data_IF_849488635399
#
_entry.id   IF_849488635399
#
_cell.length_a   1.000
_cell.length_b   1.000
_cell.length_c   1.000
_cell.angle_alpha   90.00
_cell.angle_beta   90.00
_cell.angle_gamma   90.00
#
_symmetry.space_group_name_H-M   'P 1'
#
loop_
_entity.id
_entity.type
_entity.pdbx_description
1 polymer ?
#
# COMPACT_ATOMS: atom_id res chain seq x y z
N UNK A 1 -20.51 -53.79 53.21
CA UNK A 1 -22.25 -53.17 52.37
C UNK A 1 -22.54 -52.39 51.07
N UNK A 2 -22.60 -53.00 50.27
CA UNK A 2 -22.78 -52.50 48.50
C UNK A 2 -23.40 -51.38 48.53
N UNK A 3 -23.15 -50.27 48.01
CA UNK A 3 -23.97 -49.47 46.88
C UNK A 3 -23.52 -48.95 45.67
N UNK A 4 -24.55 -49.49 44.84
CA UNK A 4 -24.43 -49.66 43.36
C UNK A 4 -24.05 -48.08 42.77
N UNK A 5 -23.45 -47.75 41.41
CA UNK A 5 -23.34 -47.01 40.91
C UNK A 5 -24.44 -46.96 39.61
N UNK A 6 -24.81 -46.24 39.37
CA UNK A 6 -25.77 -46.43 38.42
C UNK A 6 -25.16 -45.57 36.79
N UNK A 7 -25.05 -46.14 35.87
CA UNK A 7 -24.40 -45.39 34.56
C UNK A 7 -25.48 -45.52 34.13
N UNK A 8 -25.42 -43.80 33.30
CA UNK A 8 -26.39 -43.30 32.54
C UNK A 8 -25.83 -43.34 31.25
N UNK A 9 -25.95 -43.96 30.36
CA UNK A 9 -25.51 -43.81 29.16
C UNK A 9 -26.67 -42.82 28.20
N UNK A 10 -26.03 -41.34 27.52
CA UNK A 10 -26.73 -40.60 26.68
C UNK A 10 -26.29 -41.08 25.50
N UNK A 11 -27.31 -41.47 24.74
CA UNK A 11 -26.95 -41.64 23.06
C UNK A 11 -27.12 -40.84 22.68
N UNK A 12 -26.09 -40.55 22.02
CA UNK A 12 -25.90 -39.08 21.08
C UNK A 12 -26.15 -39.51 19.71
N UNK A 13 -27.44 -38.95 18.79
CA UNK A 13 -27.90 -39.45 17.77
C UNK A 13 -27.31 -38.62 16.63
N UNK A 14 -26.36 -39.16 15.91
CA UNK A 14 -25.86 -38.27 14.67
C UNK A 14 -26.86 -38.23 14.08
N UNK A 15 -27.06 -36.51 13.20
CA UNK A 15 -27.72 -36.17 12.69
C UNK A 15 -26.49 -36.03 11.07
N UNK A 16 -26.26 -36.75 10.44
CA UNK A 16 -25.85 -36.57 9.22
C UNK A 16 -27.13 -35.80 8.31
N UNK A 17 -26.96 -34.07 8.12
CA UNK A 17 -27.71 -33.61 7.28
C UNK A 17 -26.02 -33.20 6.47
N UNK A 18 -26.21 -34.27 5.59
CA UNK A 18 -25.36 -33.59 3.74
C UNK A 18 -26.36 -32.70 3.01
N UNK A 19 -25.81 -31.70 3.60
CA UNK A 19 -26.52 -30.09 3.11
C UNK A 19 -24.96 -30.43 1.81
N UNK A 20 -25.59 -30.62 0.96
CA UNK A 20 -24.98 -30.56 -0.75
C UNK A 20 -24.73 -28.71 -0.79
N UNK A 21 -23.81 -28.42 -0.57
CA UNK A 21 -22.98 -26.91 -0.82
C UNK A 21 -23.49 -26.43 -2.42
N UNK A 22 -24.15 -26.17 -2.71
CA UNK A 22 -24.03 -25.40 -3.91
C UNK A 22 -23.10 -24.77 -4.08
N UNK A 23 -22.04 -24.84 -5.03
CA UNK A 23 -20.75 -23.35 -5.33
C UNK A 23 -21.75 -22.53 -5.72
N UNK A 24 -22.64 -22.17 -5.10
CA UNK A 24 -22.64 -20.23 -5.98
C UNK A 24 -22.57 -19.88 -4.73
N UNK A 25 -21.14 -19.07 -5.06
CA UNK A 25 -20.10 -18.20 -4.13
C UNK A 25 -21.34 -17.07 -5.49
N UNK A 26 -21.50 -15.64 -4.43
CA UNK A 26 -22.20 -14.76 -4.98
C UNK A 26 -20.94 -14.33 -5.98
N UNK A 27 -21.33 -13.98 -7.28
CA UNK A 27 -20.65 -13.52 -8.57
C UNK A 27 -21.13 -11.84 -8.19
N UNK A 28 -19.97 -11.02 -7.83
CA UNK A 28 -20.39 -10.01 -7.60
C UNK A 28 -20.73 -9.50 -8.84
N UNK A 29 -22.08 -8.41 -8.44
CA UNK A 29 -22.90 -7.93 -9.33
C UNK A 29 -21.71 -7.04 -10.08
N UNK A 30 -22.27 -7.21 -11.11
CA UNK A 30 -21.81 -6.95 -12.71
C UNK A 30 -20.83 -5.46 -12.34
N UNK A 31 -19.34 -5.06 -13.25
CA UNK A 31 -18.93 -4.35 -13.69
C UNK A 31 -20.04 -3.30 -14.16
N UNK A 32 -21.36 -2.82 -14.36
CA UNK A 32 -22.13 -1.71 -14.47
C UNK A 32 -22.36 -0.35 -13.68
N UNK A 33 -22.05 -0.93 -12.60
CA UNK A 33 -21.99 0.23 -11.52
C UNK A 33 -20.38 1.11 -11.67
N UNK A 34 -19.68 0.55 -11.77
CA UNK A 34 -18.27 1.33 -11.82
C UNK A 34 -18.52 2.80 -12.76
N UNK A 35 -18.06 4.03 -12.48
CA UNK A 35 -18.26 4.86 -13.36
C UNK A 35 -17.64 4.89 -14.29
N UNK A 36 -18.12 5.53 -15.66
CA UNK A 36 -17.64 5.25 -16.90
C UNK A 36 -16.12 6.24 -17.32
N UNK A 37 -16.23 7.01 -16.08
CA UNK A 37 -14.76 7.47 -16.29
C UNK A 37 -13.39 6.90 -14.92
N UNK A 38 -14.01 5.81 -14.76
CA UNK A 38 -13.01 5.20 -14.00
C UNK A 38 -12.44 4.34 -15.19
N UNK A 39 -10.49 4.30 -14.52
CA UNK A 39 -10.10 3.75 -15.80
C UNK A 39 -8.71 2.73 -14.64
N UNK A 40 -8.88 1.59 -15.09
CA UNK A 40 -7.73 0.93 -14.52
C UNK A 40 -6.60 1.19 -15.02
N UNK A 41 -6.15 1.67 -14.57
CA UNK A 41 -4.00 1.89 -14.93
C UNK A 41 -3.00 0.91 -15.27
N UNK A 42 -2.92 0.22 -16.21
CA UNK A 42 -1.61 -0.57 -16.33
C UNK A 42 -0.79 0.12 -16.31
N UNK A 43 0.26 -0.53 -15.44
CA UNK A 43 2.02 -0.22 -15.56
C UNK A 43 2.61 -0.49 -16.47
N UNK A 44 3.27 0.50 -16.55
CA UNK A 44 4.50 0.10 -17.47
C UNK A 44 5.92 -0.72 -17.31
N UNK A 45 6.21 -1.74 -17.95
CA UNK A 45 7.85 -2.37 -17.02
C UNK A 45 8.78 -1.48 -16.87
N UNK A 46 9.32 -1.61 -15.75
CA UNK A 46 10.58 -0.50 -14.90
C UNK A 46 11.64 -1.06 -16.34
N UNK A 47 11.95 0.56 -16.88
CA UNK A 47 13.41 0.33 -17.80
C UNK A 47 14.56 -0.95 -17.25
N UNK A 48 15.57 -1.68 -18.21
CA UNK A 48 16.01 -2.31 -17.62
C UNK A 48 17.38 -1.54 -16.88
N UNK A 49 17.60 -0.28 -17.14
CA UNK A 49 18.69 0.73 -16.90
C UNK A 49 18.44 0.82 -15.44
N UNK A 50 17.23 1.01 -14.70
CA UNK A 50 16.95 1.29 -13.43
C UNK A 50 17.16 0.40 -12.39
N UNK A 51 17.34 -1.12 -12.91
CA UNK A 51 18.33 -1.99 -11.87
C UNK A 51 19.88 -1.69 -12.02
N UNK A 52 20.39 -1.31 -12.89
CA UNK A 52 21.95 -1.25 -12.78
C UNK A 52 22.13 -0.27 -11.64
N UNK A 53 23.10 -0.28 -10.89
CA UNK A 53 23.81 0.63 -9.88
C UNK A 53 23.96 1.74 -10.69
N UNK A 54 23.38 2.72 -10.20
CA UNK A 54 23.75 4.34 -10.32
C UNK A 54 24.83 4.64 -9.90
N UNK A 55 25.38 5.62 -10.62
CA UNK A 55 26.99 6.23 -9.75
C UNK A 55 27.02 7.19 -8.99
N UNK A 56 25.09 7.46 -8.64
CA UNK A 56 25.01 7.99 -7.16
C UNK A 56 24.06 7.12 -6.48
N UNK A 57 24.72 6.87 -5.22
CA UNK A 57 23.91 5.61 -4.60
C UNK A 57 23.78 5.98 -3.30
N UNK A 58 22.39 6.13 -2.88
CA UNK A 58 22.31 6.31 -1.20
C UNK A 58 22.75 5.20 -0.44
N UNK A 59 22.49 5.12 1.16
CA UNK A 59 22.91 4.66 1.93
C UNK A 59 21.82 3.70 2.60
N UNK A 60 21.94 2.08 3.49
CA UNK A 60 21.38 1.70 4.19
C UNK A 60 21.39 1.61 5.45
N UNK A 61 21.11 2.30 6.61
CA UNK A 61 21.36 2.32 7.62
C UNK A 61 20.00 1.74 8.61
N UNK A 62 20.64 0.91 9.65
CA UNK A 62 20.13 0.39 10.18
C UNK A 62 19.48 1.79 11.87
N UNK A 63 18.27 1.07 11.86
CA UNK A 63 17.60 2.44 13.17
C UNK A 63 17.01 0.77 14.05
N UNK A 64 17.41 0.81 15.17
CA UNK A 64 16.80 0.03 16.37
C UNK A 64 16.04 0.95 17.49
N UNK A 65 14.71 0.54 17.50
CA UNK A 65 14.16 1.16 18.52
C UNK A 65 13.59 0.27 19.29
N UNK A 66 13.03 1.17 20.57
CA UNK A 66 12.30 0.46 21.49
C UNK A 66 10.48 0.48 21.02
N UNK A 67 9.92 -0.81 21.03
CA UNK A 67 8.45 -0.29 20.82
C UNK A 67 8.03 -1.10 21.88
N UNK A 68 6.76 -1.59 21.67
CA UNK A 68 5.60 -2.21 22.49
C UNK A 68 4.97 -3.40 21.86
N UNK A 69 4.76 -5.15 22.80
CA UNK A 69 3.81 -5.78 22.33
C UNK A 69 2.37 -5.29 21.90
N UNK A 70 1.83 -4.90 21.10
CA UNK A 70 0.70 -3.80 21.03
C UNK A 70 -0.44 -5.48 21.27
N UNK A 71 0.23 -6.36 20.57
CA UNK A 71 -1.08 -7.69 20.76
C UNK A 71 -1.49 -7.58 22.56
N UNK A 72 -0.20 -7.56 23.35
CA UNK A 72 -0.34 -7.90 25.03
C UNK A 72 -1.07 -6.96 25.37
N UNK A 73 -2.24 -6.64 26.65
CA UNK A 73 -2.67 -6.22 27.64
C UNK A 73 -1.21 -5.60 29.18
N UNK A 74 -0.52 -5.74 28.92
CA UNK A 74 0.50 -5.46 29.65
C UNK A 74 2.00 -4.83 28.73
N UNK A 75 1.35 -4.70 27.33
CA UNK A 75 2.25 -4.45 26.56
C UNK A 75 3.82 -3.84 26.94
N UNK A 76 5.22 -5.63 26.87
CA UNK A 76 6.07 -5.28 27.33
C UNK A 76 6.72 -4.65 26.14
N UNK A 77 7.86 -4.23 26.62
CA UNK A 77 8.94 -3.62 25.74
C UNK A 77 9.40 -4.53 24.43
N UNK A 78 9.51 -4.27 23.53
CA UNK A 78 10.16 -5.20 22.02
C UNK A 78 10.95 -4.15 21.66
N UNK A 79 12.30 -4.81 21.06
CA UNK A 79 13.24 -4.06 20.62
C UNK A 79 12.80 -4.36 18.90
N UNK A 80 13.21 -3.40 18.43
CA UNK A 80 12.88 -3.50 17.10
C UNK A 80 13.87 -2.94 15.87
N UNK A 81 14.22 -3.70 14.60
CA UNK A 81 14.76 -3.30 13.54
C UNK A 81 14.06 -2.24 12.32
N UNK A 82 14.33 -1.11 12.17
CA UNK A 82 14.00 -0.72 10.98
C UNK A 82 15.08 -0.16 10.11
N UNK A 83 15.01 -0.52 8.74
CA UNK A 83 16.17 -0.63 7.66
C UNK A 83 15.87 0.80 7.00
N UNK A 84 16.57 1.62 6.93
CA UNK A 84 16.89 3.18 6.33
C UNK A 84 17.18 3.27 5.10
N UNK A 85 17.13 3.46 3.95
CA UNK A 85 17.28 4.12 2.87
C UNK A 85 17.43 5.76 3.02
N UNK A 86 19.18 5.82 2.79
CA UNK A 86 19.21 7.61 3.21
C UNK A 86 20.03 7.76 1.80
N UNK A 87 19.02 8.92 0.82
CA UNK A 87 18.99 9.18 -0.58
C UNK A 87 20.98 9.95 -0.99
N UNK A 88 21.37 9.36 -1.65
CA UNK A 88 23.03 10.28 -2.40
C UNK A 88 22.94 11.70 -1.84
N UNK A 89 24.00 12.15 -1.24
CA UNK A 89 24.21 13.61 -1.03
C UNK A 89 23.17 14.18 -0.06
N UNK A 90 22.63 13.18 0.82
CA UNK A 90 21.82 13.49 1.89
C UNK A 90 22.12 15.25 2.74
N UNK A 91 21.58 15.89 2.86
CA UNK A 91 21.85 17.41 3.43
C UNK A 91 21.17 17.41 4.72
N UNK A 92 21.70 17.52 5.66
CA UNK A 92 20.52 17.76 6.81
C UNK A 92 20.38 19.05 7.50
N UNK A 93 20.75 20.05 6.24
CA UNK A 93 19.50 21.68 6.38
C UNK A 93 18.27 21.20 5.01
N UNK A 94 18.07 20.37 4.66
CA UNK A 94 17.15 20.24 3.80
C UNK A 94 16.29 19.30 5.05
N UNK A 95 15.22 18.99 4.25
CA UNK A 95 13.84 18.76 4.45
C UNK A 95 13.66 17.37 3.24
N UNK A 96 13.16 15.85 3.81
CA UNK A 96 13.01 15.25 3.44
C UNK A 96 11.84 14.61 3.56
N UNK A 97 10.83 14.01 2.40
CA UNK A 97 9.37 13.23 2.40
C UNK A 97 10.09 11.57 2.91
N UNK A 98 8.85 10.70 3.47
CA UNK A 98 9.04 9.80 4.41
C UNK A 98 8.13 9.01 3.59
N UNK A 99 8.55 7.65 3.29
CA UNK A 99 7.84 6.43 3.14
C UNK A 99 8.04 5.14 3.51
N UNK A 100 7.44 4.82 4.39
CA UNK A 100 7.12 3.22 5.27
C UNK A 100 6.86 2.10 4.18
N UNK A 101 7.46 0.77 4.08
CA UNK A 101 7.41 -0.49 3.16
C UNK A 101 7.23 -1.21 3.91
N UNK A 102 6.07 -1.93 3.84
CA UNK A 102 5.93 -3.14 4.87
C UNK A 102 6.13 -4.52 4.28
N UNK A 103 6.48 -5.57 4.35
CA UNK A 103 6.84 -6.65 4.13
C UNK A 103 5.92 -7.87 4.06
N UNK A 104 5.13 -8.83 3.47
CA UNK A 104 4.44 -9.64 3.49
C UNK A 104 4.86 -10.37 4.53
N UNK A 105 3.82 -11.77 4.93
CA UNK A 105 3.53 -12.48 5.62
C UNK A 105 4.87 -13.36 5.22
N UNK A 106 6.04 -13.75 6.52
CA UNK A 106 6.84 -14.47 6.07
C UNK A 106 8.26 -13.58 6.40
N UNK A 107 8.22 -11.95 6.00
CA UNK A 107 9.39 -11.14 5.37
C UNK A 107 10.09 -10.60 6.73
N UNK A 108 10.82 -9.83 6.27
CA UNK A 108 11.51 -8.80 7.41
C UNK A 108 12.08 -8.23 7.64
N UNK A 109 12.39 -7.22 8.38
CA UNK A 109 12.36 -5.54 7.81
C UNK A 109 13.42 -5.27 7.06
N UNK A 110 14.34 -5.89 7.12
CA UNK A 110 15.93 -5.77 5.82
C UNK A 110 15.29 -6.27 4.41
N UNK A 111 13.78 -6.59 4.44
CA UNK A 111 13.99 -7.55 3.01
C UNK A 111 13.50 -6.47 1.79
N UNK A 112 12.98 -5.82 1.72
CA UNK A 112 12.87 -4.41 1.12
C UNK A 112 14.51 -4.01 0.42
N UNK A 113 15.47 -3.82 1.37
CA UNK A 113 16.60 -3.03 1.10
C UNK A 113 18.08 -4.33 0.85
N UNK A 114 17.82 -5.30 1.13
CA UNK A 114 19.04 -6.01 1.26
C UNK A 114 18.13 -7.23 1.38
N UNK A 115 17.55 -7.48 0.75
CA UNK A 115 17.01 -9.22 0.80
C UNK A 115 16.38 -9.82 2.03
N UNK A 116 16.15 -11.06 2.03
CA UNK A 116 15.92 -12.10 3.01
C UNK A 116 17.20 -12.00 3.99
N UNK A 117 17.94 -12.38 3.16
CA UNK A 117 19.65 -12.47 3.95
C UNK A 117 20.21 -11.43 4.67
N UNK A 118 19.93 -9.86 4.14
CA UNK A 118 20.44 -8.87 4.90
C UNK A 118 21.72 -8.46 3.68
N UNK A 119 22.41 -9.86 2.81
CA UNK A 119 23.44 -9.55 2.62
C UNK A 119 24.06 -8.44 1.07
N UNK A 120 22.63 -8.84 0.31
CA UNK A 120 22.56 -7.76 -1.00
C UNK A 120 21.56 -6.56 -1.35
N UNK A 121 21.69 -5.58 -1.66
CA UNK A 121 21.07 -4.43 -1.96
C UNK A 121 20.15 -4.87 -3.19
N UNK A 122 18.97 -4.75 -2.57
CA UNK A 122 17.89 -5.11 -3.80
C UNK A 122 17.78 -4.26 -5.67
N UNK A 123 17.15 -4.91 -6.47
CA UNK A 123 16.65 -4.26 -7.15
C UNK A 123 15.59 -2.85 -6.87
N UNK A 124 15.03 -3.28 -6.26
CA UNK A 124 14.37 -1.64 -5.55
C UNK A 124 15.27 -0.45 -5.67
N UNK A 125 16.46 -0.65 -4.48
CA UNK A 125 17.07 0.41 -4.22
C UNK A 125 18.10 1.03 -5.31
N UNK A 126 18.39 -0.22 -6.23
CA UNK A 126 18.77 0.53 -7.68
C UNK A 126 17.60 1.42 -7.97
N UNK A 127 16.58 1.23 -8.09
CA UNK A 127 15.53 1.82 -8.59
C UNK A 127 15.47 3.45 -7.70
N UNK A 128 15.28 3.24 -6.76
CA UNK A 128 15.38 4.13 -6.09
C UNK A 128 16.41 5.47 -6.43
N UNK A 129 17.67 4.88 -6.31
CA UNK A 129 19.42 5.51 -6.58
C UNK A 129 18.77 6.14 -8.25
N UNK A 130 18.68 5.51 -9.44
CA UNK A 130 18.31 5.84 -10.26
C UNK A 130 16.77 7.11 -10.69
N UNK A 131 15.67 6.71 -9.93
CA UNK A 131 14.88 7.72 -9.87
C UNK A 131 15.02 9.38 -9.37
N UNK A 132 16.02 9.21 -8.42
CA UNK A 132 16.74 10.54 -8.03
C UNK A 132 17.32 10.94 -8.41
N UNK A 133 18.33 9.98 -9.35
CA UNK A 133 19.79 10.95 -9.88
C UNK A 133 19.35 11.10 -11.31
N UNK A 134 18.17 10.40 -12.13
CA UNK A 134 17.27 11.17 -13.20
C UNK A 134 16.53 12.32 -12.90
N UNK A 135 16.15 12.58 -11.72
CA UNK A 135 15.24 13.81 -11.69
C UNK A 135 14.21 13.36 -11.92
N UNK A 136 13.86 12.49 -11.80
CA UNK A 136 12.39 11.54 -12.08
C UNK A 136 11.70 11.76 -10.86
N UNK A 137 11.92 11.48 -9.60
CA UNK A 137 11.53 12.14 -7.90
C UNK A 137 12.37 12.86 -7.52
N UNK A 138 12.09 13.45 -6.28
CA UNK A 138 12.63 14.14 -5.24
C UNK A 138 13.14 13.52 -4.47
N UNK A 139 14.37 12.93 -3.99
CA UNK A 139 14.98 12.37 -3.07
C UNK A 139 14.45 12.40 -1.61
N UNK A 140 14.31 11.01 -1.54
CA UNK A 140 13.32 11.15 0.19
C UNK A 140 13.86 9.95 0.95
N UNK A 141 13.66 9.58 1.80
CA UNK A 141 13.75 8.45 3.34
C UNK A 141 12.65 7.69 2.59
N UNK A 142 13.40 6.58 2.52
CA UNK A 142 12.46 5.06 3.22
C UNK A 142 12.65 4.23 3.57
N UNK A 143 12.13 4.02 4.48
CA UNK A 143 11.96 2.59 6.05
C UNK A 143 11.22 1.51 5.63
N UNK A 144 11.96 0.83 5.76
CA UNK A 144 11.49 -0.77 5.74
C UNK A 144 11.39 -1.26 6.99
N UNK A 145 10.18 -0.75 7.86
CA UNK A 145 9.90 -1.92 9.54
C UNK A 145 9.77 -3.28 9.41
N UNK A 146 9.26 -3.59 10.58
CA UNK A 146 8.98 -5.29 10.42
C UNK A 146 7.23 -4.86 11.41
N UNK A 147 6.52 -4.97 11.28
CA UNK A 147 4.97 -5.26 11.64
C UNK A 147 5.29 -6.31 13.08
N UNK A 148 5.82 -7.49 12.77
CA UNK A 148 6.54 -8.38 13.55
C UNK A 148 7.34 -7.76 15.35
N UNK A 149 7.05 -8.31 15.96
CA UNK A 149 7.57 -7.75 16.82
C UNK A 149 8.75 -8.28 17.18
N UNK A 150 9.23 -9.46 16.51
CA UNK A 150 10.41 -10.25 16.89
C UNK A 150 10.98 -10.22 15.56
N UNK A 151 10.71 -9.38 14.97
CA UNK A 151 11.64 -9.46 13.03
C UNK A 151 12.00 -10.68 12.56
N UNK A 152 10.83 -11.95 12.97
CA UNK A 152 11.06 -13.55 12.28
C UNK A 152 9.32 -13.74 11.40
N UNK A 153 9.55 -14.88 10.97
CA UNK A 153 8.39 -15.56 10.51
C UNK A 153 7.75 -16.22 11.60
N UNK A 154 6.64 -16.01 11.70
CA UNK A 154 5.40 -16.53 12.43
C UNK A 154 4.54 -17.16 12.35
N UNK A 155 3.57 -18.38 12.17
CA UNK A 155 2.44 -18.95 12.00
C UNK A 155 1.51 -17.39 11.45
N UNK A 156 0.29 -18.17 10.32
CA UNK A 156 -0.50 -17.39 10.29
C UNK A 156 -1.10 -16.27 11.14
N UNK A 157 -1.82 -16.89 11.89
CA UNK A 157 -2.64 -16.56 13.19
C UNK A 157 -1.84 -15.31 13.87
N UNK A 158 -0.49 -15.77 14.54
CA UNK A 158 -0.05 -14.52 15.27
C UNK A 158 0.63 -13.69 14.50
N UNK A 159 0.97 -13.58 13.18
CA UNK A 159 1.15 -12.24 12.11
C UNK A 159 -0.05 -11.72 11.94
N UNK A 160 -0.90 -12.20 11.58
CA UNK A 160 -2.62 -11.44 11.26
C UNK A 160 -2.77 -10.31 12.82
N UNK A 161 -2.76 -11.17 13.46
CA UNK A 161 -2.19 -9.98 14.85
C UNK A 161 -1.93 -9.21 15.02
N UNK A 162 -0.73 -9.19 15.10
CA UNK A 162 0.56 -8.45 15.14
C UNK A 162 0.44 -7.21 13.99
N UNK A 163 0.04 -7.86 13.10
CA UNK A 163 -0.34 -6.55 11.78
C UNK A 163 -1.78 -5.83 12.15
N UNK A 164 -2.48 -6.27 12.49
CA UNK A 164 -3.86 -5.54 12.70
C UNK A 164 -3.80 -4.79 14.01
N UNK A 165 -2.70 -4.42 14.99
CA UNK A 165 -2.17 -4.04 15.97
C UNK A 165 -1.00 -2.77 15.79
N UNK A 166 -0.14 -3.06 14.63
CA UNK A 166 0.90 -1.81 13.90
C UNK A 166 0.22 -0.47 13.76
N UNK A 167 -0.42 -0.21 13.84
CA UNK A 167 -1.00 0.95 13.66
C UNK A 167 -0.66 2.26 15.11
N UNK A 168 -0.78 1.36 16.10
CA UNK A 168 -0.36 2.02 17.37
C UNK A 168 1.13 1.70 17.41
N UNK A 169 2.05 0.85 16.98
CA UNK A 169 3.13 1.26 17.04
C UNK A 169 3.88 2.04 15.93
N UNK A 170 2.84 2.29 14.58
CA UNK A 170 3.62 3.19 13.76
C UNK A 170 3.43 4.97 14.38
N UNK A 171 2.48 4.83 15.02
CA UNK A 171 2.40 6.36 15.35
C UNK A 171 3.55 6.59 16.55
N UNK A 172 3.19 5.74 17.79
CA UNK A 172 3.89 6.07 18.74
C UNK A 172 5.12 5.61 18.86
N UNK A 173 5.76 4.52 18.15
CA UNK A 173 6.91 4.57 18.18
C UNK A 173 8.02 4.35 17.48
N UNK A 174 7.76 3.81 15.71
CA UNK A 174 8.34 3.86 14.91
C UNK A 174 8.66 5.34 14.38
N UNK A 175 7.38 6.11 14.01
CA UNK A 175 7.57 7.34 13.29
C UNK A 175 8.28 8.56 13.92
N UNK A 176 8.28 8.02 15.26
CA UNK A 176 9.53 9.19 16.47
C UNK A 176 11.05 8.65 16.14
N UNK A 177 10.95 7.56 16.39
CA UNK A 177 11.88 6.99 16.37
C UNK A 177 12.86 6.99 15.32
N UNK A 178 12.07 6.85 13.91
CA UNK A 178 12.74 6.87 12.58
C UNK A 178 13.26 8.35 12.63
N UNK A 179 12.19 9.29 12.16
CA UNK A 179 11.79 11.03 11.15
C UNK A 179 12.56 12.01 12.68
N UNK A 180 13.01 11.69 13.63
CA UNK A 180 13.96 12.51 14.88
C UNK A 180 15.24 12.32 14.57
N UNK A 181 16.04 11.01 13.90
CA UNK A 181 16.73 11.00 13.43
C UNK A 181 17.40 11.81 11.72
N UNK A 182 16.54 11.88 11.00
CA UNK A 182 17.00 12.46 9.69
C UNK A 182 16.08 13.52 9.66
N UNK A 183 16.77 14.46 9.15
CA UNK A 183 16.01 15.56 8.66
C UNK A 183 14.88 15.36 7.95
N UNK A 184 13.95 15.18 8.49
CA UNK A 184 12.33 15.35 7.54
C UNK A 184 11.76 16.58 7.87
N UNK A 185 10.34 15.98 7.66
CA UNK A 185 9.08 17.65 8.22
C UNK A 185 8.47 17.52 9.69
N UNK A 186 9.28 16.42 10.23
CA UNK A 186 8.81 15.86 11.52
C UNK A 186 9.51 17.07 12.46
N UNK A 187 8.96 18.41 13.25
CA UNK A 187 9.95 19.24 13.95
C UNK A 187 9.51 19.12 15.48
N UNK A 188 8.29 17.99 15.77
CA UNK A 188 8.16 17.48 16.84
C UNK A 188 7.86 16.01 17.32
N UNK A 189 8.10 15.52 18.16
CA UNK A 189 7.94 14.08 17.86
C UNK A 189 6.49 13.64 18.79
N UNK A 190 5.99 14.74 19.55
CA UNK A 190 4.62 14.45 19.79
C UNK A 190 3.61 14.65 18.65
N UNK A 191 2.16 14.18 19.04
CA UNK A 191 1.23 13.71 18.38
C UNK A 191 0.94 15.52 17.21
N UNK A 192 0.89 16.42 17.82
CA UNK A 192 0.87 17.88 17.01
C UNK A 192 1.97 17.58 15.68
N UNK A 193 2.95 17.48 16.19
CA UNK A 193 4.29 17.27 15.31
C UNK A 193 4.08 16.64 14.09
N UNK A 194 3.66 15.01 14.64
CA UNK A 194 3.42 14.09 14.00
C UNK A 194 2.16 14.18 12.84
N UNK A 195 1.50 14.79 13.35
CA UNK A 195 0.35 15.27 12.42
C UNK A 195 0.30 16.79 11.58
N UNK A 196 1.55 17.35 11.85
CA UNK A 196 1.43 18.75 11.30
C UNK A 196 2.77 18.43 9.70
N UNK A 197 3.26 17.37 10.05
CA UNK A 197 4.21 16.54 9.10
C UNK A 197 3.15 15.50 7.87
N UNK A 198 2.58 15.23 8.08
CA UNK A 198 1.85 14.19 7.46
C UNK A 198 1.88 14.41 5.91
N UNK A 199 1.46 15.59 5.31
CA UNK A 199 1.60 15.75 3.94
C UNK A 199 3.08 15.18 3.52
N UNK A 200 3.56 14.67 4.46
CA UNK A 200 5.18 14.47 3.60
C UNK A 200 5.70 12.98 3.98
N UNK A 201 4.38 12.15 4.77
CA UNK A 201 4.28 10.52 4.61
C UNK A 201 3.51 9.62 3.59
N UNK A 202 4.57 8.84 3.53
CA UNK A 202 3.37 7.60 2.74
C UNK A 202 3.87 6.45 3.66
N UNK A 203 2.70 5.40 3.59
CA UNK A 203 2.98 3.98 3.81
C UNK A 203 2.29 3.34 2.80
N UNK A 204 3.24 2.56 2.75
CA UNK A 204 2.43 1.23 1.73
C UNK A 204 3.27 -0.37 2.14
N UNK A 205 3.03 -1.19 1.38
CA UNK A 205 3.41 -2.65 2.04
C UNK A 205 2.41 -3.73 0.75
N UNK A 206 3.28 -4.97 0.78
CA UNK A 206 3.01 -6.16 0.03
C UNK A 206 2.18 -7.11 0.44
N UNK A 207 1.30 -7.36 0.11
CA UNK A 207 0.67 -8.57 1.01
C UNK A 207 0.06 -8.68 1.96
N UNK A 208 0.65 -9.31 3.61
CA UNK A 208 0.19 -8.78 4.67
C UNK A 208 0.48 -7.52 5.25
N UNK A 209 1.45 -7.30 4.54
CA UNK A 209 1.91 -5.74 4.78
C UNK A 209 1.36 -4.64 3.99
N UNK A 210 0.60 -5.05 3.19
CA UNK A 210 -0.30 -4.21 1.85
C UNK A 210 -2.31 -4.14 3.35
N UNK A 211 -2.31 -5.67 3.71
CA UNK A 211 -3.28 -5.46 4.59
C UNK A 211 -2.89 -4.35 5.80
N UNK A 212 -1.78 -4.45 6.15
CA UNK A 212 -1.17 -4.11 7.40
C UNK A 212 -1.36 -2.58 7.12
N UNK A 213 -1.18 -2.14 5.30
CA UNK A 213 -1.45 -0.41 4.72
C UNK A 213 -2.82 0.18 5.25
N UNK A 214 -3.57 -1.63 5.15
CA UNK A 214 -4.89 -0.95 5.15
C UNK A 214 -6.02 -0.89 6.72
N UNK A 215 -4.89 -1.61 7.76
CA UNK A 215 -5.11 -1.04 9.07
C UNK A 215 -4.79 0.04 9.55
N UNK A 216 -3.53 0.02 9.13
CA UNK A 216 -3.06 2.12 9.24
C UNK A 216 -3.96 3.41 8.85
N UNK A 217 -4.76 2.92 7.22
CA UNK A 217 -5.42 3.82 7.23
C UNK A 217 -6.86 3.82 7.58
N UNK A 218 -7.21 2.48 8.27
CA UNK A 218 -8.44 2.63 9.10
C UNK A 218 -8.04 3.30 10.40
N UNK A 219 -6.85 3.20 11.10
CA UNK A 219 -6.97 3.22 12.42
C UNK A 219 -5.91 4.28 12.72
N UNK A 220 -5.01 4.70 11.51
CA UNK A 220 -3.98 5.99 11.94
C UNK A 220 -4.15 6.97 10.72
N UNK A 221 -5.55 6.94 10.00
CA UNK A 221 -5.55 7.93 8.84
C UNK A 221 -5.05 9.02 8.89
N UNK A 222 -4.93 9.98 10.17
CA UNK A 222 -4.40 11.63 9.79
C UNK A 222 -3.03 11.78 9.67
N UNK A 223 -2.50 10.34 10.29
CA UNK A 223 -1.12 10.54 10.42
C UNK A 223 -0.25 10.58 9.12
N UNK A 224 -0.74 9.62 8.16
CA UNK A 224 -0.31 9.80 6.71
C UNK A 224 -1.12 10.18 5.73
N UNK A 225 -0.92 10.88 4.34
CA UNK A 225 -1.13 11.44 3.17
C UNK A 225 -1.39 10.86 2.18
N UNK A 226 -0.55 9.41 2.05
CA UNK A 226 -0.02 9.00 1.30
C UNK A 226 -0.31 7.49 1.29
N UNK A 227 -0.98 6.42 0.47
CA UNK A 227 -1.01 5.14 0.89
C UNK A 227 -0.87 4.20 -0.70
N UNK A 228 0.21 2.97 -0.38
CA UNK A 228 0.50 2.45 -1.13
C UNK A 228 -0.15 0.73 -0.99
N UNK A 229 -0.83 0.58 -0.43
CA UNK A 229 -1.31 -0.89 -0.38
C UNK A 229 -1.09 -1.35 -2.56
N UNK A 230 -0.62 -3.01 -2.09
CA UNK A 230 -0.03 -4.08 -2.71
C UNK A 230 -0.42 -5.10 -2.91
N UNK A 231 -1.64 -5.47 -3.48
CA UNK A 231 -1.77 -7.23 -3.57
C UNK A 231 -1.78 -7.34 -2.23
N UNK A 232 -3.13 -7.19 -1.32
CA UNK A 232 -3.88 -7.20 -0.75
C UNK A 232 -5.03 -5.95 -0.04
N UNK A 233 -6.04 -6.76 -0.08
CA UNK A 233 -7.34 -5.90 0.69
C UNK A 233 -7.55 -5.56 2.38
N UNK A 234 -8.20 -4.30 2.62
CA UNK A 234 -8.69 -4.14 3.25
C UNK A 234 -9.58 -5.18 4.71
N UNK A 235 -9.41 -5.80 5.47
CA UNK A 235 -10.44 -6.69 6.64
C UNK A 235 -11.21 -6.49 7.59
N UNK A 236 -11.83 -5.23 7.22
CA UNK A 236 -12.39 -4.13 8.19
C UNK A 236 -14.18 -5.13 8.14
N UNK A 237 -14.07 -5.93 7.39
CA UNK A 237 -15.24 -7.25 7.22
C UNK A 237 -15.15 -8.44 7.70
N UNK A 238 -13.64 -8.39 8.04
CA UNK A 238 -13.11 -10.30 8.02
C UNK A 238 -12.34 -10.12 7.09
N UNK A 239 -11.39 -11.26 7.27
CA UNK A 239 -10.16 -11.66 6.17
C UNK A 239 -11.18 -12.02 5.09
N UNK A 240 -9.97 -11.43 4.10
CA UNK A 240 -10.66 -11.13 2.41
C UNK A 240 -12.11 -10.39 2.24
N UNK A 241 -12.00 -9.25 3.11
CA UNK A 241 -13.23 -8.67 3.24
C UNK A 241 -13.18 -7.67 1.47
N UNK A 242 -12.07 -7.76 1.07
CA UNK A 242 -12.70 -6.79 0.11
C UNK A 242 -12.84 -8.20 -1.23
N UNK A 243 -12.24 -9.50 -1.07
CA UNK A 243 -13.24 -10.29 -2.14
C UNK A 243 -14.88 -10.83 -1.88
N UNK A 244 -15.01 -11.14 -0.62
CA UNK A 244 -16.63 -11.56 0.12
C UNK A 244 -17.35 -10.66 0.33
N UNK A 245 -16.77 -9.35 0.46
CA UNK A 245 -17.78 -7.77 0.60
C UNK A 245 -17.11 -6.90 0.32
N UNK A 246 -17.17 -6.72 -0.50
CA UNK A 246 -16.60 -5.10 -1.54
C UNK A 246 -17.17 -4.03 -1.05
N UNK A 247 -18.38 -4.34 -1.16
CA UNK A 247 -18.97 -3.01 -1.30
C UNK A 247 -19.25 -2.36 0.54
N UNK A 248 -19.27 -3.27 1.06
CA UNK A 248 -19.17 -2.94 2.18
C UNK A 248 -18.16 -2.19 3.19
N UNK A 249 -16.89 -3.07 2.56
CA UNK A 249 -15.17 -2.57 2.78
C UNK A 249 -15.13 -1.48 1.95
N UNK A 250 -15.66 -1.27 0.84
CA UNK A 250 -15.23 0.35 0.51
C UNK A 250 -16.04 1.56 1.05
N UNK A 251 -17.46 1.14 1.37
CA UNK A 251 -18.51 1.49 2.20
C UNK A 251 -17.93 2.20 3.84
N UNK A 252 -16.92 1.06 4.51
CA UNK A 252 -16.71 1.44 5.68
C UNK A 252 -15.19 2.36 5.65
N UNK A 253 -14.43 2.24 4.56
CA UNK A 253 -13.68 3.11 4.33
C UNK A 253 -14.00 4.12 3.74
N UNK A 254 -14.86 4.57 3.04
CA UNK A 254 -15.75 5.84 2.67
C UNK A 254 -16.10 6.60 3.94
N UNK A 255 -16.83 6.04 4.55
CA UNK A 255 -17.47 6.58 6.37
C UNK A 255 -16.60 7.11 6.79
N UNK A 256 -15.18 6.05 6.95
CA UNK A 256 -14.28 6.85 7.72
C UNK A 256 -14.09 8.16 7.32
N UNK A 257 -13.33 7.96 5.95
CA UNK A 257 -12.45 9.00 5.27
C UNK A 257 -13.41 10.22 5.49
N UNK A 258 -15.03 10.04 4.92
CA UNK A 258 -15.69 11.46 5.27
C UNK A 258 -15.90 11.98 6.59
N UNK A 259 -15.75 11.32 7.74
CA UNK A 259 -15.91 11.58 8.95
C UNK A 259 -14.38 12.52 9.47
N UNK A 260 -13.11 12.23 8.59
CA UNK A 260 -12.11 12.90 9.02
C UNK A 260 -11.91 14.52 8.24
N UNK A 261 -11.53 15.06 9.21
CA UNK A 261 -10.79 16.70 8.75
C UNK A 261 -10.34 16.38 7.01
N UNK A 262 -9.27 15.59 6.87
CA UNK A 262 -8.64 15.02 5.85
C UNK A 262 -9.80 14.58 4.42
N UNK A 263 -10.27 14.24 4.76
CA UNK A 263 -11.59 13.86 3.66
C UNK A 263 -10.96 13.90 1.94
N UNK A 264 -11.11 15.07 1.75
CA UNK A 264 -10.01 15.88 0.53
C UNK A 264 -8.64 15.74 0.66
N UNK A 265 -7.96 15.31 1.46
CA UNK A 265 -6.61 15.42 1.45
C UNK A 265 -5.93 14.09 2.02
N UNK A 266 -5.64 13.47 0.70
CA UNK A 266 -5.44 11.73 1.13
C UNK A 266 -4.86 11.12 -0.46
N UNK A 267 -4.12 10.21 -0.52
CA UNK A 267 -4.30 9.56 -1.52
C UNK A 267 -3.78 8.17 -1.50
N UNK A 268 -4.90 7.35 -2.13
CA UNK A 268 -4.53 5.90 -2.37
C UNK A 268 -4.15 5.29 -3.54
N UNK A 269 -2.95 4.88 -3.34
CA UNK A 269 -2.19 4.16 -4.88
C UNK A 269 -2.54 3.13 -4.81
N UNK A 270 -3.39 2.39 -5.34
CA UNK A 270 -3.34 0.73 -4.67
C UNK A 270 -3.34 -0.58 -5.92
N UNK A 271 -2.42 -1.33 -5.80
CA UNK A 271 -2.10 -2.11 -6.81
C UNK A 271 -1.95 -3.63 -6.71
N UNK A 272 -2.43 -4.27 -7.75
CA UNK A 272 -1.85 -5.82 -7.97
C UNK A 272 -1.55 -6.23 -9.38
N UNK A 273 -0.89 -7.61 -9.52
CA UNK A 273 -0.69 -8.09 -10.88
C UNK A 273 -2.13 -8.77 -11.30
N UNK A 274 -1.89 -9.11 -12.09
CA UNK A 274 -3.15 -9.77 -13.25
C UNK A 274 -3.26 -11.31 -13.12
N UNK A 275 -1.91 -11.87 -12.72
CA UNK A 275 -1.72 -13.19 -12.40
C UNK A 275 -1.02 -13.80 -10.60
N UNK A 276 -1.51 -12.42 -9.96
CA UNK A 276 -1.46 -12.29 -8.55
C UNK A 276 -2.53 -13.21 -7.93
N UNK A 277 -2.26 -13.73 -6.29
CA UNK A 277 -3.11 -15.13 -6.29
C UNK A 277 -3.86 -13.61 -5.39
N UNK A 278 -3.43 -12.30 -5.72
CA UNK A 278 -5.07 -11.49 -4.78
C UNK A 278 -4.97 -10.51 -5.20
N UNK A 279 -5.48 -11.19 -6.53
CA UNK A 279 -6.15 -10.48 -7.31
C UNK A 279 -7.22 -10.19 -7.16
N UNK A 280 -8.36 -11.18 -6.78
CA UNK A 280 -9.95 -10.97 -6.83
C UNK A 280 -9.98 -9.90 -5.24
N UNK A 281 -9.20 -10.38 -4.21
CA UNK A 281 -9.43 -9.31 -3.23
C UNK A 281 -9.04 -8.06 -3.37
N UNK A 282 -7.91 -7.50 -4.25
CA UNK A 282 -7.45 -6.23 -4.87
C UNK A 282 -8.82 -5.73 -5.28
N UNK A 283 -8.78 -6.56 -6.46
CA UNK A 283 -9.79 -5.82 -7.89
C UNK A 283 -11.22 -5.75 -7.25
N UNK A 284 -12.05 -6.28 -6.61
CA UNK A 284 -13.38 -6.32 -6.57
C UNK A 284 -13.51 -4.92 -5.30
N UNK A 285 -12.39 -5.22 -4.17
CA UNK A 285 -12.43 -3.37 -3.60
C UNK A 285 -11.93 -2.97 -4.15
N UNK A 286 -11.74 -2.41 -4.82
CA UNK A 286 -10.78 -1.43 -5.88
C UNK A 286 -11.95 -0.98 -6.73
N UNK A 287 -13.11 -1.58 -7.05
CA UNK A 287 -14.08 -1.94 -7.84
C UNK A 287 -15.12 -0.80 -7.07
N UNK A 288 -15.25 -1.95 -6.23
CA UNK A 288 -16.13 -1.21 -5.14
C UNK A 288 -15.93 0.40 -4.43
N UNK A 289 -14.62 0.26 -4.54
CA UNK A 289 -13.71 2.04 -3.88
C UNK A 289 -14.20 3.00 -5.39
N UNK A 290 -13.96 2.58 -6.59
CA UNK A 290 -14.10 3.74 -7.61
C UNK A 290 -15.94 3.61 -7.75
N UNK A 291 -16.93 2.89 -7.42
CA UNK A 291 -18.04 3.73 -6.95
C UNK A 291 -18.30 4.51 -6.45
N UNK A 292 -17.82 4.77 -5.22
CA UNK A 292 -17.94 6.13 -4.79
C UNK A 292 -17.13 7.26 -4.58
N UNK A 293 -17.31 7.75 -5.55
CA UNK A 293 -17.06 8.58 -6.53
C UNK A 293 -17.13 9.85 -5.73
N UNK A 294 -17.40 10.66 -4.52
CA UNK A 294 -17.75 11.92 -3.11
C UNK A 294 -16.51 11.51 -2.64
N UNK A 295 -15.86 10.51 -2.77
CA UNK A 295 -14.90 9.66 -1.65
C UNK A 295 -13.55 9.25 -2.30
N UNK A 296 -13.55 8.36 -3.18
CA UNK A 296 -12.90 8.04 -4.08
C UNK A 296 -12.95 8.19 -5.65
N UNK A 297 -11.92 9.20 -5.78
CA UNK A 297 -11.62 9.66 -7.02
C UNK A 297 -10.72 9.94 -7.97
N UNK A 298 -10.36 10.42 -8.89
CA UNK A 298 -8.78 10.58 -9.32
C UNK A 298 -7.80 11.38 -8.87
N UNK A 299 -8.79 12.54 -7.55
CA UNK A 299 -7.81 13.47 -6.47
C UNK A 299 -7.33 12.57 -5.42
N UNK A 300 -7.90 11.25 -5.56
CA UNK A 300 -7.92 10.81 -3.68
C UNK A 300 -7.44 9.55 -4.00
N UNK A 301 -7.71 8.94 -4.99
CA UNK A 301 -7.40 7.20 -5.64
C UNK A 301 -7.24 6.50 -6.94
N UNK A 302 -6.37 6.01 -7.26
CA UNK A 302 -6.10 5.25 -8.36
C UNK A 302 -6.02 3.39 -8.40
N UNK A 303 -7.02 3.14 -9.26
CA UNK A 303 -5.76 1.36 -9.20
C UNK A 303 -5.32 0.81 -10.56
N UNK A 304 -3.89 0.61 -10.35
CA UNK A 304 -2.78 0.08 -10.88
C UNK A 304 -2.71 -1.63 -11.15
N UNK A 305 -2.91 -2.17 -12.47
CA UNK A 305 -2.69 -3.41 -12.38
C UNK A 305 -1.18 -3.89 -13.32
N UNK A 306 -0.48 -4.53 -12.83
CA UNK A 306 0.58 -5.19 -13.91
C UNK A 306 0.33 -5.72 -14.42
N UNK A 307 0.51 -6.23 -15.96
CA UNK A 307 -0.23 -7.13 -16.62
C UNK A 307 1.44 -8.13 -16.62
N UNK A 308 0.78 -9.81 -16.17
CA UNK A 308 1.35 -11.00 -15.77
C UNK A 308 1.96 -10.72 -14.72
N UNK A 309 2.03 -9.68 -14.06
CA UNK A 309 2.35 -9.68 -12.64
C UNK A 309 1.75 -10.33 -11.64
N UNK A 310 3.09 -11.60 -10.76
CA UNK A 310 2.54 -12.42 -9.88
C UNK A 310 2.34 -12.23 -8.60
N UNK A 311 2.43 -12.57 -7.43
CA UNK A 311 2.91 -12.42 -6.15
C UNK A 311 4.30 -12.21 -5.68
N UNK A 312 5.18 -11.70 -6.13
CA UNK A 312 6.44 -11.35 -5.93
C UNK A 312 6.54 -9.82 -6.17
N UNK A 313 8.29 -9.73 -5.56
CA UNK A 313 8.61 -8.56 -5.45
C UNK A 313 9.27 -7.33 -7.21
N UNK A 314 9.06 -8.58 -8.07
CA UNK A 314 9.32 -7.94 -9.30
C UNK A 314 7.91 -7.30 -9.56
N UNK A 315 6.69 -7.19 -9.26
CA UNK A 315 5.67 -6.51 -9.16
C UNK A 315 5.75 -5.34 -8.28
N UNK A 316 6.47 -5.47 -6.81
CA UNK A 316 6.18 -4.87 -5.86
C UNK A 316 7.33 -3.35 -6.56
N UNK A 317 8.59 -3.61 -6.97
CA UNK A 317 9.14 -2.77 -7.55
C UNK A 317 8.76 -2.34 -8.62
N UNK A 318 8.16 -2.62 -9.46
CA UNK A 318 7.32 -2.07 -10.78
C UNK A 318 6.54 -0.79 -10.43
N UNK A 319 5.46 -1.71 -9.01
CA UNK A 319 4.30 -0.31 -8.06
C UNK A 319 5.14 0.46 -7.75
N UNK A 320 6.47 0.57 -6.81
CA UNK A 320 6.89 1.45 -6.40
C UNK A 320 7.76 2.28 -6.94
N UNK A 321 8.13 1.87 -8.27
CA UNK A 321 8.87 2.79 -9.35
C UNK A 321 7.62 3.85 -9.80
N UNK A 322 6.68 3.41 -9.64
CA UNK A 322 5.97 4.08 -10.45
C UNK A 322 5.16 5.28 -9.49
N UNK A 323 4.62 4.83 -8.27
CA UNK A 323 4.33 5.23 -6.92
C UNK A 323 5.17 6.13 -6.48
N UNK A 324 6.37 6.12 -6.33
CA UNK A 324 7.37 7.22 -5.98
C UNK A 324 7.82 8.66 -6.82
N UNK A 325 7.22 8.12 -8.21
CA UNK A 325 7.04 9.57 -8.97
C UNK A 325 5.85 10.05 -8.87
N UNK A 326 5.13 9.52 -8.30
CA UNK A 326 3.51 10.11 -8.05
C UNK A 326 3.87 11.03 -6.76
N UNK A 327 4.13 10.30 -5.75
CA UNK A 327 4.22 10.53 -4.56
C UNK A 327 4.93 12.21 -4.50
N UNK A 328 5.95 11.84 -4.74
CA UNK A 328 7.68 12.49 -4.35
C UNK A 328 7.66 13.35 -5.97
N UNK A 329 7.12 14.07 -6.76
CA UNK A 329 7.55 14.39 -8.02
C UNK A 329 8.54 15.90 -7.63
N UNK A 330 9.11 15.82 -8.74
CA UNK A 330 10.35 17.28 -8.68
C UNK A 330 9.99 18.41 -8.48
N UNK A 331 8.49 18.59 -9.41
CA UNK A 331 8.06 19.85 -9.31
C UNK A 331 6.88 19.89 -8.55
N UNK A 332 6.69 21.03 -7.71
CA UNK A 332 5.32 21.22 -6.84
C UNK A 332 3.89 20.93 -7.57
N UNK A 333 4.22 21.75 -8.67
CA UNK A 333 2.82 21.68 -9.48
C UNK A 333 2.23 20.46 -9.50
N UNK A 334 3.25 19.37 -9.68
CA UNK A 334 2.69 17.87 -10.26
C UNK A 334 2.63 17.18 -8.43
N UNK A 335 2.70 18.12 -7.25
CA UNK A 335 2.36 17.14 -6.36
C UNK A 335 1.25 16.85 -5.82
N UNK A 336 0.52 15.63 -5.38
CA UNK A 336 -0.17 15.40 -5.59
C UNK A 336 -1.47 16.83 -5.22
N UNK A 337 -1.88 16.62 -6.48
CA UNK A 337 -2.93 17.68 -6.82
C UNK A 337 -3.73 16.90 -7.85
N UNK A 338 -5.02 16.80 -7.83
CA UNK A 338 -5.76 16.36 -8.11
C UNK A 338 -5.31 16.57 -10.01
N UNK A 339 -4.69 15.77 -10.86
CA UNK A 339 -4.28 16.01 -12.71
C UNK A 339 -5.57 16.38 -12.93
N UNK A 340 -6.21 17.73 -13.12
CA UNK A 340 -6.43 17.51 -13.68
C UNK A 340 -6.43 17.47 -14.95
N UNK A 341 -6.73 16.48 -15.89
CA UNK A 341 -6.82 16.12 -17.47
C UNK A 341 -6.58 17.33 -18.16
N UNK A 342 -5.48 18.08 -17.72
CA UNK A 342 -4.66 18.91 -18.90
C UNK A 342 -3.96 18.87 -19.12
N UNK A 343 -3.53 17.51 -19.58
CA UNK A 343 -2.60 17.09 -21.01
C UNK A 343 -2.61 18.53 -21.79
N UNK A 344 -1.81 19.53 -21.37
CA UNK A 344 -1.14 20.46 -22.15
C UNK A 344 -0.09 19.85 -22.89
N UNK A 345 -0.39 18.75 -23.54
CA UNK A 345 0.78 18.53 -24.28
C UNK A 345 0.56 18.73 -25.99
N UNK A 346 1.89 19.65 -25.78
CA UNK A 346 2.02 20.56 -26.88
C UNK A 346 2.01 19.74 -28.32
N UNK A 347 0.86 19.43 -29.11
CA UNK A 347 0.52 19.10 -30.63
C UNK A 347 0.77 17.79 -30.79
N UNK A 348 0.84 16.34 -29.63
CA UNK A 348 0.71 15.47 -29.78
C UNK A 348 -0.70 14.49 -29.87
N UNK A 349 -1.04 14.04 -30.33
CA UNK A 349 -2.64 13.32 -30.50
C UNK A 349 -2.34 11.42 -29.63
N UNK A 350 -3.98 11.43 -29.14
CA UNK A 350 -3.24 10.42 -28.35
C UNK A 350 -4.88 9.63 -28.52
N UNK A 351 -4.19 8.00 -28.54
CA UNK A 351 -5.36 6.99 -28.78
C UNK A 351 -6.31 7.40 -27.33
N UNK A 352 -8.06 7.14 -27.82
CA UNK A 352 -8.68 6.89 -26.46
C UNK A 352 -7.85 6.08 -25.10
N UNK A 353 -6.97 5.32 -25.12
CA UNK A 353 -6.02 4.65 -24.49
C UNK A 353 -4.97 5.38 -23.68
N UNK A 354 -4.85 6.63 -24.13
CA UNK A 354 -3.56 7.50 -23.54
C UNK A 354 -2.10 7.43 -24.44
N UNK A 355 -2.47 6.15 -25.22
CA UNK A 355 -1.08 5.80 -26.55
C UNK A 355 -1.03 7.06 -27.89
N UNK A 356 0.25 7.28 -28.17
CA UNK A 356 0.42 7.91 -29.31
C UNK A 356 -0.34 7.70 -30.11
N UNK A 357 -0.77 8.75 -31.03
CA UNK A 357 -2.08 8.05 -32.10
C UNK A 357 -0.97 8.06 -33.43
N UNK A 358 -0.94 6.75 -33.69
CA UNK A 358 0.10 6.63 -34.85
C UNK A 358 -1.12 6.14 -35.90
N UNK A 359 -2.27 6.84 -36.84
CA UNK A 359 -2.73 6.16 -37.69
C UNK A 359 -4.35 6.66 -37.60
N UNK A 360 -4.91 6.22 -38.51
CA UNK A 360 -6.41 6.24 -38.49
C UNK A 360 -7.11 6.10 -37.45
N UNK A 361 -8.28 7.27 -36.78
CA UNK A 361 -9.23 6.46 -36.00
C UNK A 361 -9.67 7.80 -35.31
N UNK A 362 -9.71 7.74 -34.10
CA UNK A 362 -10.59 8.85 -33.20
C UNK A 362 -9.48 9.21 -31.84
N UNK A 363 -9.15 10.39 -32.29
CA UNK A 363 -7.73 11.17 -31.39
C UNK A 363 -8.62 12.15 -30.60
N UNK A 364 -8.02 12.18 -29.85
CA UNK A 364 -8.95 13.17 -29.05
C UNK A 364 -6.82 14.80 -28.68
N UNK A 365 -7.51 15.62 -29.62
CA UNK A 365 -6.32 16.78 -29.01
C UNK A 365 -7.11 17.84 -28.70
N UNK A 366 -6.44 18.44 -27.62
CA UNK A 366 -6.61 19.76 -26.85
C UNK A 366 -8.13 19.80 -26.64
N UNK A 367 -8.53 18.03 -25.46
CA UNK A 367 -10.11 17.71 -24.95
C UNK A 367 -11.39 17.93 -26.34
N UNK A 368 -10.80 17.84 -27.44
CA UNK A 368 -12.09 17.58 -28.13
C UNK A 368 -11.69 15.93 -28.99
N UNK A 369 -12.93 15.57 -29.21
CA UNK A 369 -12.90 14.41 -30.05
C UNK A 369 -12.93 14.73 -31.69
N UNK A 370 -12.05 14.54 -32.47
CA UNK A 370 -11.49 14.36 -33.57
C UNK A 370 -11.33 13.10 -34.40
N UNK A 371 -12.10 12.84 -35.31
CA UNK A 371 -12.18 11.53 -36.36
C UNK A 371 -10.89 11.92 -37.71
N UNK A 372 -9.76 11.28 -37.36
CA UNK A 372 -8.69 11.37 -38.38
C UNK A 372 -8.87 9.90 -39.70
N UNK A 373 -9.15 10.58 -40.57
CA UNK A 373 -9.36 10.03 -41.83
C UNK A 373 -8.17 9.10 -42.53
#
# INVERSE_FOLDING_TARGET
MKKSISTLSLLMASFLNCLACSSDSPVADSDDDVPTDFEIQYTTTVPSEFFQVASQQGTIELVEYDSKDYTSASRPTTHKPAYVYVPYGYDPSQKYDVIYLLHGWTGVAQEYFLGRSGNSRTGLVNIFDNLIQRGLCRPFIAVSPTWDKDNRSKDWGESTREAAVFSQEYVNDLIPAVETRYSTYLESPDEAGILASRNHRAIGGFSLGSITTWYVFEQAFAYSRMYLPMSGDNWSQGMYGGAYYPDATAKFLADLVNTSPYKNDFYVWYAVGTEDVRIDQTHNQALAMAKLTDTFNTNTFSYHMKEGGRHDFNAVWEFCYHALQFFFPVNESTAVRPVRSETRVSGKAYAPNGSLAMGKGIQIKDGKKNLVK
#
